data_IF_038170732277
#
_entry.id   IF_038170732277
#
_cell.length_a   1.000
_cell.length_b   1.000
_cell.length_c   1.000
_cell.angle_alpha   90.00
_cell.angle_beta   90.00
_cell.angle_gamma   90.00
#
_symmetry.space_group_name_H-M   'P 1'
#
loop_
_entity.id
_entity.type
_entity.pdbx_description
1 polymer ?
#
# COMPACT_ATOMS: atom_id res chain seq x y z
N UNK A 1 -28.47 22.81 17.09
CA UNK A 1 -27.59 22.09 16.63
C UNK A 1 -27.21 21.98 17.76
N UNK A 2 -27.77 20.15 18.51
CA UNK A 2 -27.46 19.30 19.62
C UNK A 2 -26.27 18.02 19.16
N UNK A 3 -25.13 17.59 19.93
CA UNK A 3 -25.05 16.46 20.04
C UNK A 3 -26.09 15.59 19.90
N UNK A 4 -26.19 14.23 19.07
CA UNK A 4 -27.07 13.24 18.90
C UNK A 4 -26.35 12.38 20.50
N UNK A 5 -25.39 12.28 20.90
CA UNK A 5 -25.17 11.37 22.21
C UNK A 5 -25.72 12.52 23.36
N UNK A 6 -25.92 13.41 23.56
CA UNK A 6 -26.57 14.03 24.60
C UNK A 6 -28.51 14.40 23.78
N UNK A 7 -28.84 14.11 23.47
CA UNK A 7 -29.92 14.31 23.10
C UNK A 7 -30.90 13.18 23.39
N UNK A 8 -32.00 13.54 24.12
CA UNK A 8 -33.10 12.17 24.47
C UNK A 8 -34.18 12.35 23.41
N UNK A 9 -34.34 10.87 23.61
CA UNK A 9 -35.69 10.88 22.46
C UNK A 9 -36.51 10.23 23.44
N UNK A 10 -37.53 11.33 22.78
CA UNK A 10 -39.20 11.10 23.57
C UNK A 10 -40.43 10.60 22.52
N UNK A 11 -39.85 10.46 21.84
CA UNK A 11 -41.04 9.99 20.26
C UNK A 11 -40.21 9.52 19.39
N UNK A 12 -41.24 8.55 18.46
CA UNK A 12 -40.69 8.26 17.36
C UNK A 12 -39.71 9.13 16.46
N UNK A 13 -38.40 9.15 16.17
CA UNK A 13 -37.33 9.67 14.87
C UNK A 13 -36.89 8.87 14.33
N UNK A 14 -36.69 9.58 12.83
CA UNK A 14 -36.25 9.57 11.96
C UNK A 14 -35.01 10.21 12.27
N UNK A 15 -33.77 8.87 12.06
CA UNK A 15 -32.67 9.58 12.17
C UNK A 15 -31.45 9.31 10.85
N UNK A 16 -31.99 10.49 9.89
CA UNK A 16 -30.82 10.84 8.63
C UNK A 16 -29.08 10.50 9.02
N UNK A 17 -28.39 9.20 9.32
CA UNK A 17 -26.96 8.90 9.19
C UNK A 17 -26.31 9.73 7.88
N UNK A 18 -25.69 10.51 7.68
CA UNK A 18 -24.87 10.77 6.77
C UNK A 18 -23.55 9.76 6.39
N UNK A 19 -23.67 9.16 5.24
CA UNK A 19 -22.35 8.49 4.88
C UNK A 19 -21.08 9.32 5.08
N UNK A 20 -20.43 8.72 6.68
CA UNK A 20 -19.19 9.13 7.28
C UNK A 20 -18.38 9.44 6.14
N UNK A 21 -18.27 8.66 5.11
CA UNK A 21 -16.83 8.09 4.06
C UNK A 21 -17.13 9.10 3.40
N UNK A 22 -18.33 9.58 2.91
CA UNK A 22 -18.64 10.87 1.82
C UNK A 22 -18.55 12.33 1.99
N UNK A 23 -18.57 12.00 3.74
CA UNK A 23 -18.34 13.74 4.37
C UNK A 23 -16.89 13.85 4.60
N UNK A 24 -16.10 12.63 4.40
CA UNK A 24 -14.39 13.01 4.39
C UNK A 24 -13.74 13.55 3.03
N UNK A 25 -14.18 12.83 1.74
CA UNK A 25 -14.20 12.84 0.50
C UNK A 25 -13.95 14.39 -0.11
N UNK A 26 -14.35 15.05 0.78
CA UNK A 26 -14.37 16.36 0.06
C UNK A 26 -13.63 17.44 1.17
N UNK A 27 -13.09 17.13 2.17
CA UNK A 27 -12.25 17.93 2.52
C UNK A 27 -10.90 17.33 3.39
N UNK A 28 -10.21 16.80 2.88
CA UNK A 28 -8.49 16.43 3.19
C UNK A 28 -8.25 16.59 1.89
N UNK A 29 -7.14 17.57 2.24
CA UNK A 29 -6.04 17.95 0.76
C UNK A 29 -4.46 17.39 1.17
N UNK A 30 -5.07 15.75 0.29
CA UNK A 30 -3.96 14.51 0.03
C UNK A 30 -3.25 15.69 -1.05
N UNK A 31 -2.09 15.50 -0.69
CA UNK A 31 -1.25 15.91 -1.21
C UNK A 31 -1.22 15.92 -3.07
N UNK A 32 -1.48 16.99 -3.69
CA UNK A 32 -2.15 16.80 -4.64
C UNK A 32 -0.59 16.79 -5.82
N UNK A 33 -0.36 15.89 -5.86
CA UNK A 33 0.81 15.50 -6.98
C UNK A 33 0.26 15.56 -8.11
N UNK A 34 -0.44 16.18 -8.34
CA UNK A 34 -0.46 17.37 -9.82
C UNK A 34 -0.23 18.37 -10.14
N UNK A 35 0.38 18.92 -8.81
CA UNK A 35 0.82 20.52 -8.86
C UNK A 35 2.24 20.43 -9.27
N UNK A 36 2.62 21.28 -10.23
CA UNK A 36 4.09 21.19 -11.01
C UNK A 36 5.05 21.36 -9.45
N UNK A 37 4.39 21.82 -8.60
CA UNK A 37 5.26 22.01 -6.58
C UNK A 37 5.10 21.03 -6.28
N UNK A 38 4.37 19.76 -6.43
CA UNK A 38 4.22 18.79 -5.68
C UNK A 38 4.83 17.51 -6.71
N UNK A 39 4.78 17.67 -7.74
CA UNK A 39 5.80 17.03 -8.78
C UNK A 39 7.27 17.15 -7.85
N UNK A 40 7.60 18.47 -8.16
CA UNK A 40 9.01 18.75 -7.69
C UNK A 40 9.46 18.36 -6.68
N UNK A 41 8.69 18.39 -5.44
CA UNK A 41 9.17 18.51 -4.07
C UNK A 41 9.06 16.32 -4.02
N UNK A 42 8.26 15.76 -4.65
CA UNK A 42 8.66 14.66 -4.63
C UNK A 42 10.05 14.38 -5.39
N UNK A 43 10.14 14.70 -6.53
CA UNK A 43 11.12 14.13 -7.61
C UNK A 43 12.91 14.35 -6.98
N UNK A 44 12.37 15.77 -6.00
CA UNK A 44 13.58 16.35 -5.01
C UNK A 44 13.76 15.51 -3.84
N UNK A 45 12.70 15.11 -3.31
CA UNK A 45 12.88 13.92 -2.16
C UNK A 45 13.19 12.22 -2.86
N UNK A 46 13.21 11.81 -4.05
CA UNK A 46 13.77 10.74 -4.92
C UNK A 46 15.34 11.17 -4.97
N UNK A 47 16.10 11.96 -5.83
CA UNK A 47 16.97 12.35 -5.91
C UNK A 47 17.66 12.73 -4.36
N UNK A 48 17.40 13.12 -3.40
CA UNK A 48 18.24 13.13 -2.15
C UNK A 48 18.19 11.52 -1.35
N UNK A 49 17.45 10.88 -1.62
CA UNK A 49 17.60 9.54 -1.13
C UNK A 49 18.14 8.75 -2.13
N UNK A 50 18.36 9.14 -2.90
CA UNK A 50 19.76 8.03 -4.14
C UNK A 50 21.00 8.86 -3.78
N UNK A 51 21.05 10.21 -3.84
CA UNK A 51 21.91 10.45 -3.53
C UNK A 51 22.80 10.20 -2.09
N UNK A 52 21.81 9.93 -1.27
CA UNK A 52 21.95 9.09 0.46
C UNK A 52 22.52 7.20 -0.07
N UNK A 53 22.81 7.30 -1.43
CA UNK A 53 23.73 5.78 -1.31
C UNK A 53 22.60 4.56 -1.31
N UNK A 54 21.16 5.18 -1.47
CA UNK A 54 19.97 3.78 -1.80
C UNK A 54 19.74 4.18 -2.80
N UNK A 55 19.50 3.03 -3.56
CA UNK A 55 19.22 2.21 -4.83
C UNK A 55 17.77 2.39 -5.00
N UNK A 56 17.37 3.07 -6.15
CA UNK A 56 15.96 3.41 -6.24
C UNK A 56 15.56 2.20 -7.25
N UNK A 57 15.95 0.98 -6.78
CA UNK A 57 15.45 -0.15 -8.13
C UNK A 57 14.71 -1.38 -7.47
N UNK A 58 13.70 -1.62 -8.75
CA UNK A 58 12.92 -2.80 -8.41
C UNK A 58 13.57 -4.04 -9.25
N UNK A 59 13.20 -5.06 -8.46
CA UNK A 59 13.40 -6.57 -9.04
C UNK A 59 12.72 -6.72 -9.68
N UNK A 60 11.77 -6.60 -10.88
CA UNK A 60 10.72 -6.50 -11.95
C UNK A 60 11.21 -5.79 -13.02
N UNK A 61 11.37 -6.73 -14.10
CA UNK A 61 11.47 -6.53 -15.19
C UNK A 61 10.45 -6.71 -16.31
N UNK A 62 10.67 -6.56 -17.11
CA UNK A 62 10.00 -6.89 -18.71
C UNK A 62 11.16 -7.71 -20.17
N UNK A 63 11.24 -8.60 -19.93
CA UNK A 63 11.66 -10.12 -20.49
C UNK A 63 11.60 -10.30 -22.00
N UNK A 64 12.11 -9.60 -22.94
CA UNK A 64 11.67 -9.72 -24.69
C UNK A 64 12.12 -11.04 -25.05
N UNK A 65 11.47 -12.07 -25.76
CA UNK A 65 12.00 -13.30 -25.81
C UNK A 65 11.74 -13.81 -27.30
N UNK A 66 12.82 -13.83 -28.33
CA UNK A 66 12.49 -14.55 -29.34
C UNK A 66 12.68 -16.47 -29.34
N UNK A 67 11.95 -17.13 -29.53
CA UNK A 67 12.38 -18.65 -28.87
C UNK A 67 11.83 -19.25 -30.49
N UNK A 68 12.65 -20.58 -30.69
CA UNK A 68 12.32 -21.19 -31.45
C UNK A 68 10.83 -21.87 -31.98
N UNK A 69 10.24 -21.57 -32.83
CA UNK A 69 9.40 -22.81 -33.28
C UNK A 69 9.25 -24.12 -33.30
N UNK A 70 8.24 -24.63 -32.38
CA UNK A 70 8.20 -26.48 -32.38
C UNK A 70 8.16 -26.93 -33.78
N UNK A 71 9.17 -28.12 -33.87
CA UNK A 71 8.90 -29.23 -35.14
C UNK A 71 8.79 -30.57 -34.93
N UNK A 72 8.93 -31.44 -35.63
CA UNK A 72 8.67 -32.70 -35.58
C UNK A 72 10.20 -33.56 -34.54
N UNK A 73 11.38 -32.76 -34.52
CA UNK A 73 12.71 -32.90 -34.36
C UNK A 73 12.61 -32.64 -33.18
N UNK A 74 11.79 -31.02 -32.82
CA UNK A 74 11.77 -30.63 -31.15
C UNK A 74 10.71 -30.70 -30.62
N UNK A 75 10.27 -31.44 -29.85
CA UNK A 75 8.82 -31.78 -29.30
C UNK A 75 9.38 -30.87 -28.29
N UNK A 76 9.65 -30.55 -27.60
CA UNK A 76 9.76 -29.56 -26.20
C UNK A 76 8.66 -29.39 -25.80
N UNK A 77 8.24 -29.45 -24.22
CA UNK A 77 6.84 -28.85 -23.65
C UNK A 77 7.34 -27.14 -23.54
N UNK A 78 5.54 -26.61 -23.88
CA UNK A 78 5.79 -25.21 -23.77
C UNK A 78 6.57 -24.34 -22.58
N UNK A 79 6.43 -25.08 -21.62
CA UNK A 79 6.80 -24.19 -20.08
C UNK A 79 8.42 -24.80 -20.39
N UNK A 80 8.70 -25.86 -20.35
CA UNK A 80 10.27 -26.24 -20.48
C UNK A 80 10.93 -25.36 -21.48
N UNK A 81 10.71 -25.50 -22.65
CA UNK A 81 10.86 -23.91 -23.82
C UNK A 81 11.19 -22.63 -23.19
N UNK A 82 10.08 -21.98 -22.63
CA UNK A 82 10.37 -20.47 -22.20
C UNK A 82 11.20 -20.67 -20.62
N UNK A 83 11.27 -21.52 -20.23
CA UNK A 83 12.19 -21.80 -18.89
C UNK A 83 13.57 -21.64 -19.37
N UNK A 84 13.65 -22.69 -20.28
CA UNK A 84 15.34 -22.67 -20.94
C UNK A 84 15.68 -21.25 -21.64
N UNK A 85 14.91 -20.86 -22.50
CA UNK A 85 15.09 -19.45 -22.98
C UNK A 85 15.06 -18.55 -21.97
N UNK A 86 14.65 -18.25 -21.04
CA UNK A 86 14.61 -17.17 -20.03
C UNK A 86 15.84 -17.78 -19.05
N UNK A 87 15.98 -19.11 -18.85
CA UNK A 87 17.74 -19.46 -18.16
C UNK A 87 18.53 -19.02 -18.99
N UNK A 88 19.19 -18.97 -20.61
CA UNK A 88 19.74 -18.71 -21.15
C UNK A 88 20.14 -17.03 -21.40
N UNK A 89 18.95 -16.60 -21.43
CA UNK A 89 18.51 -14.53 -21.52
C UNK A 89 19.78 -14.02 -20.26
N UNK A 90 19.08 -14.70 -18.87
CA UNK A 90 19.66 -14.28 -17.63
C UNK A 90 20.67 -15.15 -16.97
N UNK A 91 21.45 -16.24 -17.68
CA UNK A 91 22.32 -17.09 -17.26
C UNK A 91 21.81 -17.76 -15.52
N UNK A 92 20.63 -18.37 -15.37
CA UNK A 92 19.76 -18.23 -14.52
C UNK A 92 19.93 -19.85 -13.97
N UNK A 93 19.65 -20.32 -12.59
CA UNK A 93 19.74 -21.76 -12.45
C UNK A 93 18.39 -22.22 -12.39
N UNK A 94 17.53 -21.12 -11.98
CA UNK A 94 15.73 -22.00 -11.22
C UNK A 94 14.90 -20.69 -12.18
N UNK A 95 13.79 -21.17 -12.93
CA UNK A 95 13.13 -20.54 -13.58
C UNK A 95 11.34 -20.89 -12.64
N UNK A 96 11.20 -20.25 -12.17
CA UNK A 96 9.07 -20.43 -11.66
C UNK A 96 8.46 -20.04 -12.50
N UNK A 97 7.13 -20.79 -13.29
CA UNK A 97 6.26 -20.24 -13.83
C UNK A 97 5.41 -21.14 -13.13
N UNK A 98 4.52 -19.98 -12.79
CA UNK A 98 2.70 -19.88 -12.10
C UNK A 98 1.74 -20.62 -12.97
N UNK A 99 1.10 -21.78 -11.75
CA UNK A 99 -0.06 -22.13 -12.94
C UNK A 99 -0.89 -20.79 -13.65
N UNK A 100 -1.06 -19.89 -12.94
CA UNK A 100 -1.82 -18.71 -13.73
C UNK A 100 -1.08 -18.15 -15.30
N UNK A 101 0.15 -18.47 -15.53
CA UNK A 101 1.11 -17.93 -16.48
C UNK A 101 1.06 -19.51 -17.54
N UNK A 102 0.85 -20.90 -16.54
CA UNK A 102 0.95 -21.90 -17.83
C UNK A 102 -0.46 -22.18 -18.36
N UNK A 103 -1.98 -21.77 -17.77
CA UNK A 103 -3.31 -21.51 -18.74
C UNK A 103 -3.08 -21.16 -19.93
N UNK A 104 -2.02 -19.57 -19.45
CA UNK A 104 -2.45 -18.71 -20.94
C UNK A 104 -1.44 -19.03 -22.39
N UNK A 105 -0.49 -19.70 -21.13
CA UNK A 105 1.02 -20.42 -22.19
C UNK A 105 0.89 -20.73 -23.41
N UNK A 106 -0.04 -21.70 -23.77
CA UNK A 106 -0.03 -22.13 -25.49
C UNK A 106 -0.32 -21.55 -26.42
N UNK A 107 -1.85 -20.47 -25.97
CA UNK A 107 -2.65 -19.36 -26.76
C UNK A 107 -1.62 -18.40 -27.26
N UNK A 108 -0.64 -17.57 -26.20
CA UNK A 108 0.01 -16.85 -26.18
C UNK A 108 1.00 -17.35 -27.34
N UNK A 109 2.12 -18.21 -26.91
CA UNK A 109 2.87 -18.73 -27.71
C UNK A 109 3.21 -18.39 -29.41
N UNK A 110 1.81 -19.56 -29.32
CA UNK A 110 0.98 -19.96 -30.91
C UNK A 110 0.59 -18.15 -31.50
N UNK A 111 -0.39 -17.64 -30.78
CA UNK A 111 -0.87 -16.39 -31.41
C UNK A 111 0.96 -15.45 -31.65
N UNK A 112 1.10 -15.26 -30.99
CA UNK A 112 2.78 -14.41 -30.92
C UNK A 112 3.72 -15.06 -32.13
N UNK A 113 3.84 -16.05 -32.34
CA UNK A 113 4.36 -16.74 -33.40
C UNK A 113 6.13 -17.09 -32.32
N UNK A 114 5.73 -17.43 -31.24
CA UNK A 114 6.49 -17.93 -30.28
C UNK A 114 8.09 -16.44 -30.02
N UNK A 115 7.46 -15.07 -29.80
CA UNK A 115 8.07 -14.02 -30.14
C UNK A 115 7.14 -13.50 -28.76
N UNK A 116 7.79 -13.06 -27.24
CA UNK A 116 6.63 -12.94 -26.21
C UNK A 116 7.77 -11.86 -25.57
N UNK A 117 6.97 -11.39 -24.33
CA UNK A 117 7.36 -10.27 -23.13
C UNK A 117 6.71 -11.03 -22.59
N UNK A 118 7.99 -11.32 -20.88
CA UNK A 118 7.35 -12.05 -19.71
C UNK A 118 7.85 -10.81 -18.78
N UNK A 119 6.97 -10.38 -18.20
CA UNK A 119 7.02 -9.52 -16.85
C UNK A 119 7.67 -10.72 -15.51
N UNK A 120 8.90 -10.47 -15.10
CA UNK A 120 9.64 -11.10 -14.76
C UNK A 120 9.80 -10.86 -12.98
N UNK A 121 9.97 -11.19 -11.83
CA UNK A 121 10.88 -11.09 -11.01
C UNK A 121 12.29 -12.08 -10.66
N UNK A 122 13.17 -10.96 -10.40
CA UNK A 122 14.71 -11.78 -10.52
C UNK A 122 15.39 -11.81 -9.14
N UNK A 123 15.59 -12.80 -8.65
CA UNK A 123 16.66 -12.57 -7.46
C UNK A 123 18.06 -13.68 -7.51
N UNK A 124 19.33 -13.41 -6.66
CA UNK A 124 20.01 -14.07 -6.99
C UNK A 124 19.72 -15.69 -7.46
N UNK A 125 20.03 -16.75 -8.53
CA UNK A 125 19.65 -17.89 -8.94
C UNK A 125 18.42 -18.14 -9.11
N UNK A 126 17.30 -17.16 -9.47
CA UNK A 126 15.98 -17.83 -9.66
C UNK A 126 15.55 -16.39 -9.89
N UNK A 127 14.20 -16.58 -10.78
CA UNK A 127 13.32 -16.08 -11.74
C UNK A 127 12.24 -16.44 -11.10
N UNK A 128 10.81 -15.71 -10.74
CA UNK A 128 9.70 -15.73 -11.10
C UNK A 128 8.77 -14.96 -11.87
N UNK A 129 8.06 -15.56 -12.88
CA UNK A 129 7.34 -15.17 -14.01
C UNK A 129 5.99 -14.79 -13.58
N UNK A 130 5.71 -13.88 -13.65
CA UNK A 130 3.98 -13.09 -12.93
C UNK A 130 3.54 -13.31 -13.92
N UNK A 131 3.54 -12.55 -15.29
CA UNK A 131 2.94 -12.97 -16.77
C UNK A 131 3.94 -12.97 -17.68
N UNK A 132 2.77 -13.25 -19.51
CA UNK A 132 3.42 -13.50 -20.51
C UNK A 132 2.63 -12.47 -21.93
N UNK A 133 2.87 -11.92 -22.40
CA UNK A 133 2.02 -11.25 -23.57
C UNK A 133 2.97 -11.68 -25.33
N UNK A 134 1.87 -11.20 -25.91
CA UNK A 134 2.73 -11.09 -27.27
C UNK A 134 3.75 -10.16 -27.21
N UNK A 135 4.81 -10.15 -28.05
CA UNK A 135 6.19 -9.37 -27.70
C UNK A 135 5.77 -7.85 -28.69
N UNK A 136 4.42 -7.71 -29.13
CA UNK A 136 4.23 -6.49 -29.85
C UNK A 136 3.01 -5.48 -28.97
N UNK A 137 2.54 -6.27 -27.77
CA UNK A 137 2.19 -5.39 -27.10
C UNK A 137 2.95 -4.59 -25.76
N UNK A 138 2.32 -3.39 -25.77
CA UNK A 138 3.07 -2.25 -24.65
C UNK A 138 2.36 -2.91 -23.57
N UNK A 139 3.28 -2.96 -22.72
CA UNK A 139 3.26 -3.72 -20.97
C UNK A 139 4.14 -2.50 -20.12
N UNK A 140 2.81 -2.70 -19.48
CA UNK A 140 3.68 -1.40 -18.19
C UNK A 140 3.54 -2.33 -16.82
N UNK A 141 5.01 -2.01 -16.39
CA UNK A 141 5.03 -2.83 -14.43
C UNK A 141 4.35 -1.94 -13.58
N UNK A 142 3.22 -2.17 -13.50
CA UNK A 142 2.52 -1.05 -12.50
C UNK A 142 3.27 -2.06 -10.73
N UNK A 143 2.83 -0.82 -10.22
CA UNK A 143 3.25 -0.31 -8.75
C UNK A 143 2.67 0.42 -8.10
N UNK A 144 1.86 0.32 -6.82
CA UNK A 144 1.07 0.30 -5.66
C UNK A 144 1.27 1.00 -4.33
N UNK A 145 1.35 2.33 -4.47
CA UNK A 145 2.02 2.76 -3.13
C UNK A 145 0.68 3.25 -2.46
N UNK A 146 0.13 2.62 -1.27
CA UNK A 146 -0.90 2.78 0.01
C UNK A 146 -0.58 3.35 0.94
N UNK A 147 -1.21 4.41 1.75
CA UNK A 147 -1.18 4.58 2.78
C UNK A 147 -2.16 4.63 2.98
N UNK A 148 -2.35 3.68 5.02
CA UNK A 148 -3.32 3.37 5.30
C UNK A 148 -3.40 3.97 6.61
N UNK A 149 -4.03 5.22 6.77
CA UNK A 149 -4.06 6.14 7.88
C UNK A 149 -5.35 5.44 8.58
N UNK A 150 -5.38 6.19 10.07
CA UNK A 150 -6.79 5.83 10.33
C UNK A 150 -8.01 6.48 10.41
N UNK A 151 -7.63 8.08 9.62
CA UNK A 151 -9.06 8.66 8.89
C UNK A 151 -9.11 8.38 7.47
N UNK A 152 -7.97 8.00 6.76
CA UNK A 152 -7.88 8.52 5.50
C UNK A 152 -7.02 7.29 5.07
N UNK A 153 -7.56 6.91 3.92
CA UNK A 153 -6.48 5.89 2.78
C UNK A 153 -5.67 6.51 1.57
N UNK A 154 -4.69 6.70 1.20
CA UNK A 154 -4.51 7.60 0.21
C UNK A 154 -3.90 6.33 -0.82
N UNK A 155 -3.77 6.37 -1.84
CA UNK A 155 -3.10 5.43 -3.03
C UNK A 155 -2.07 6.41 -4.16
N UNK A 156 -1.52 5.84 -4.54
CA UNK A 156 -0.61 6.41 -5.60
C UNK A 156 -0.64 4.77 -6.71
N UNK A 157 -0.87 5.11 -8.00
CA UNK A 157 -0.35 4.02 -9.13
C UNK A 157 0.82 4.28 -9.82
N UNK A 158 2.05 4.18 -9.91
CA UNK A 158 3.18 3.91 -10.36
C UNK A 158 3.28 3.13 -11.37
N UNK A 159 4.00 3.58 -12.60
CA UNK A 159 5.10 3.15 -13.58
C UNK A 159 6.26 2.80 -12.72
N UNK A 160 6.53 1.39 -12.42
CA UNK A 160 8.12 0.93 -11.87
C UNK A 160 8.95 0.46 -12.34
N UNK A 161 9.08 0.87 -14.05
CA UNK A 161 10.04 1.51 -14.76
C UNK A 161 10.94 2.67 -14.56
N UNK A 162 9.74 4.07 -14.99
CA UNK A 162 9.98 5.11 -14.90
C UNK A 162 10.28 5.96 -13.83
N UNK A 163 8.99 5.53 -12.73
CA UNK A 163 8.54 6.01 -11.54
C UNK A 163 7.78 7.00 -11.96
N UNK A 164 7.17 7.43 -13.45
CA UNK A 164 5.90 8.34 -13.28
C UNK A 164 4.72 7.32 -12.67
N UNK A 165 4.02 8.85 -11.92
CA UNK A 165 2.65 8.55 -11.00
C UNK A 165 1.21 8.57 -12.85
N UNK A 166 0.87 7.34 -12.06
CA UNK A 166 0.14 6.75 -13.37
C UNK A 166 -1.73 7.78 -12.69
N UNK A 167 -1.90 7.40 -11.43
CA UNK A 167 -2.96 7.65 -10.93
C UNK A 167 -3.02 7.80 -9.46
N UNK A 168 -3.86 8.14 -8.76
CA UNK A 168 -3.71 8.72 -7.67
C UNK A 168 -5.65 8.81 -7.08
N UNK A 169 -5.72 8.13 -5.84
CA UNK A 169 -6.94 8.36 -5.06
C UNK A 169 -6.74 8.29 -3.88
N UNK A 170 -7.83 8.65 -3.27
CA UNK A 170 -7.64 8.80 -1.50
C UNK A 170 -9.38 8.87 -1.11
N UNK A 171 -9.57 8.12 -0.13
CA UNK A 171 -10.76 8.10 0.47
C UNK A 171 -10.77 7.82 2.16
N UNK A 172 -11.87 8.09 2.52
CA UNK A 172 -12.08 7.77 3.99
C UNK A 172 -11.53 6.26 4.47
N UNK A 173 -11.39 6.02 5.35
CA UNK A 173 -11.00 4.80 6.11
C UNK A 173 -12.58 3.71 6.17
N UNK A 174 -12.60 2.90 5.45
CA UNK A 174 -14.13 2.11 6.19
C UNK A 174 -14.09 1.61 7.39
N UNK A 175 -13.32 1.39 8.29
CA UNK A 175 -13.20 0.83 9.44
C UNK A 175 -13.53 2.10 10.59
N UNK A 176 -13.51 3.35 10.47
CA UNK A 176 -14.00 4.41 11.06
C UNK A 176 -15.66 3.85 11.88
N UNK A 177 -16.42 3.16 11.21
CA UNK A 177 -17.73 3.14 11.42
C UNK A 177 -17.43 2.27 12.49
N UNK A 178 -16.46 1.49 12.43
CA UNK A 178 -16.23 -0.08 13.69
C UNK A 178 -15.44 0.63 14.78
N UNK A 179 -14.81 2.04 14.61
CA UNK A 179 -14.01 2.77 15.76
C UNK A 179 -13.59 3.68 15.30
N UNK A 180 -13.72 4.93 16.07
CA UNK A 180 -12.81 6.43 15.61
C UNK A 180 -11.19 6.18 15.70
N UNK A 181 -10.86 5.30 16.92
CA UNK A 181 -9.36 5.14 17.35
C UNK A 181 -8.91 4.03 16.92
N UNK A 182 -7.53 3.84 17.32
CA UNK A 182 -6.90 2.02 17.08
C UNK A 182 -7.36 1.51 18.22
N UNK A 183 -7.65 1.86 19.30
CA UNK A 183 -7.91 1.19 20.40
C UNK A 183 -8.98 0.14 20.30
N UNK A 184 -10.11 1.26 20.32
CA UNK A 184 -11.50 0.94 19.88
C UNK A 184 -11.62 -0.30 18.84
N UNK A 185 -10.86 -0.13 17.30
CA UNK A 185 -11.02 -0.78 16.21
C UNK A 185 -9.65 -2.00 16.71
N UNK A 186 -9.32 -2.67 17.84
CA UNK A 186 -8.60 -3.57 18.37
C UNK A 186 -9.51 -4.35 18.81
N UNK A 187 -10.67 -3.30 20.01
CA UNK A 187 -11.37 -4.22 20.67
C UNK A 187 -12.76 -4.63 20.20
N UNK A 188 -13.14 -4.03 18.93
CA UNK A 188 -14.06 -4.63 17.64
C UNK A 188 -13.66 -5.20 16.90
N UNK A 189 -12.30 -5.73 17.13
CA UNK A 189 -11.88 -6.83 15.88
C UNK A 189 -11.87 -8.54 17.07
N UNK A 190 -11.94 -8.32 18.07
CA UNK A 190 -12.03 -9.22 19.23
C UNK A 190 -13.57 -9.92 19.10
N UNK A 191 -14.64 -8.90 18.91
CA UNK A 191 -15.93 -9.59 18.77
C UNK A 191 -15.72 -10.96 17.52
N UNK A 192 -17.01 -11.67 17.81
CA UNK A 192 -17.00 -12.55 16.70
C UNK A 192 -17.12 -12.07 15.42
N UNK A 193 -16.75 -12.27 14.51
CA UNK A 193 -15.91 -11.84 13.12
C UNK A 193 -15.61 -10.18 12.91
N UNK A 194 -15.42 -9.93 14.42
CA UNK A 194 -14.82 -8.55 13.99
C UNK A 194 -13.76 -8.30 13.29
N UNK A 195 -12.31 -9.03 13.49
CA UNK A 195 -11.27 -9.21 12.39
C UNK A 195 -11.60 -9.34 10.73
N UNK A 196 -12.46 -10.17 10.48
CA UNK A 196 -13.22 -10.35 9.23
C UNK A 196 -13.32 -8.90 8.56
N UNK A 197 -14.27 -8.52 9.57
CA UNK A 197 -15.47 -7.01 9.25
C UNK A 197 -14.31 -6.35 9.19
N UNK A 198 -13.39 -5.96 9.87
CA UNK A 198 -12.09 -4.76 10.10
C UNK A 198 -11.17 -4.55 8.74
N UNK A 199 -11.22 -6.05 8.62
CA UNK A 199 -10.25 -6.29 7.10
C UNK A 199 -10.64 -5.84 6.27
N UNK A 200 -12.27 -6.54 5.73
CA UNK A 200 -12.98 -6.04 4.60
C UNK A 200 -13.39 -4.46 4.54
N UNK A 201 -13.67 -3.89 5.37
CA UNK A 201 -13.71 -2.40 5.37
C UNK A 201 -12.64 -1.54 5.03
N UNK A 202 -11.47 -2.10 5.20
CA UNK A 202 -10.18 -1.55 4.71
C UNK A 202 -10.04 -2.02 3.30
N UNK A 203 -9.69 -3.40 2.72
CA UNK A 203 -9.56 -4.21 1.70
C UNK A 203 -10.71 -3.62 0.81
N UNK A 204 -12.30 -4.54 1.12
CA UNK A 204 -12.92 -4.66 -0.18
C UNK A 204 -13.59 -3.59 -0.59
N UNK A 205 -14.27 -2.56 0.82
CA UNK A 205 -14.78 -1.29 0.72
C UNK A 205 -13.84 0.19 0.77
N UNK A 206 -12.60 0.15 0.66
CA UNK A 206 -11.59 1.02 0.43
C UNK A 206 -10.80 0.57 -0.17
N UNK A 207 -9.80 -0.12 -0.50
CA UNK A 207 -8.66 0.05 -0.96
C UNK A 207 -8.91 -0.39 -2.79
N UNK A 208 -10.11 -1.41 -2.56
CA UNK A 208 -10.06 -1.97 -4.03
C UNK A 208 -10.80 -1.21 -5.33
N UNK A 209 -11.90 -0.20 -4.41
CA UNK A 209 -12.53 0.43 -4.79
C UNK A 209 -11.81 1.77 -5.52
N UNK A 210 -10.84 1.97 -4.92
CA UNK A 210 -9.63 2.95 -5.31
C UNK A 210 -8.50 2.38 -6.16
N UNK A 211 -8.30 1.59 -5.94
CA UNK A 211 -7.71 0.36 -7.17
C UNK A 211 -8.70 0.43 -8.79
N UNK A 212 -9.80 -0.02 -8.65
CA UNK A 212 -10.50 0.03 -9.92
C UNK A 212 -10.95 1.42 -9.93
N UNK A 213 -11.33 2.41 -9.29
CA UNK A 213 -11.19 4.11 -9.90
C UNK A 213 -9.87 4.62 -10.68
N UNK A 214 -8.68 3.96 -9.89
CA UNK A 214 -7.57 4.54 -10.20
C UNK A 214 -7.66 3.85 -11.79
N UNK A 215 -7.57 2.74 -12.16
CA UNK A 215 -7.20 1.43 -12.71
C UNK A 215 -7.96 2.33 -14.15
N UNK A 216 -9.45 2.46 -14.11
CA UNK A 216 -10.25 2.93 -14.82
C UNK A 216 -10.33 4.12 -15.23
N UNK A 217 -9.93 5.01 -14.65
CA UNK A 217 -9.61 6.94 -14.97
C UNK A 217 -8.56 6.44 -16.17
N UNK A 218 -8.05 5.87 -16.42
CA UNK A 218 -6.40 5.21 -17.36
C UNK A 218 -6.50 4.32 -18.58
N UNK A 219 -7.76 3.61 -18.05
CA UNK A 219 -7.35 2.08 -19.30
C UNK A 219 -6.60 1.44 -18.84
N UNK A 220 -6.38 0.89 -17.10
CA UNK A 220 -4.58 0.25 -17.11
C UNK A 220 -5.61 -0.62 -16.45
N UNK A 221 -5.01 -2.08 -16.80
CA UNK A 221 -5.08 -3.24 -16.18
C UNK A 221 -4.61 -3.72 -14.83
N UNK A 222 -5.92 -4.18 -13.84
CA UNK A 222 -5.37 -3.96 -12.32
C UNK A 222 -4.41 -5.60 -12.28
N UNK A 223 -4.65 -6.15 -13.30
CA UNK A 223 -3.62 -7.51 -12.75
C UNK A 223 -2.05 -7.07 -13.78
N UNK A 224 -2.16 -5.98 -13.98
CA UNK A 224 -0.20 -5.48 -14.32
C UNK A 224 -0.02 -4.39 -13.75
N UNK A 225 -0.20 -4.69 -11.84
CA UNK A 225 0.28 -4.10 -10.99
C UNK A 225 0.55 -5.73 -10.15
N UNK A 226 2.35 -5.42 -10.19
CA UNK A 226 2.81 -6.62 -9.39
C UNK A 226 3.50 -6.29 -8.22
N UNK A 227 3.17 -5.13 -7.74
CA UNK A 227 4.13 -4.78 -6.20
C UNK A 227 2.75 -3.82 -5.87
N UNK A 228 2.87 -4.15 -4.37
CA UNK A 228 2.16 -2.79 -3.33
C UNK A 228 2.87 -3.00 -2.67
N UNK A 229 3.08 -1.48 -1.80
CA UNK A 229 3.94 -1.05 -1.19
C UNK A 229 2.98 -0.78 -0.10
N UNK A 230 2.92 -0.77 1.87
CA UNK A 230 1.69 -0.44 2.33
C UNK A 230 2.73 0.41 3.34
N UNK A 231 2.39 1.59 3.68
CA UNK A 231 3.04 2.31 4.97
C UNK A 231 1.44 2.21 6.26
N UNK A 232 1.83 2.49 7.36
CA UNK A 232 0.21 2.32 7.88
C UNK A 232 1.07 2.26 9.25
N UNK A 233 -0.11 2.61 11.00
CA UNK A 233 0.41 2.04 12.00
C UNK A 233 0.39 1.13 12.05
N UNK A 234 0.95 0.12 13.31
CA UNK A 234 1.52 -0.82 13.60
C UNK A 234 -0.14 -1.85 13.40
N UNK A 235 -0.97 -0.89 14.37
CA UNK A 235 -2.25 -1.45 14.45
C UNK A 235 -3.02 -1.79 13.12
N UNK A 236 -2.98 -0.63 11.93
CA UNK A 236 -3.23 -1.07 11.10
C UNK A 236 -3.16 -2.05 9.96
N UNK A 237 -1.86 -2.03 10.28
CA UNK A 237 -0.77 -3.54 9.32
C UNK A 237 -1.45 -4.51 10.23
N UNK A 238 -1.69 -4.71 11.54
CA UNK A 238 -2.21 -6.33 11.65
C UNK A 238 -3.96 -6.48 11.30
N UNK A 239 -4.14 -5.13 11.30
CA UNK A 239 -5.66 -5.11 11.03
C UNK A 239 -6.19 -6.07 9.08
N UNK A 240 -5.17 -5.13 8.37
CA UNK A 240 -4.82 -5.08 6.78
C UNK A 240 -4.65 -6.72 7.08
N UNK A 241 -3.79 -6.71 7.62
CA UNK A 241 -3.33 -8.60 7.59
C UNK A 241 -4.46 -9.65 8.14
N UNK A 242 -5.43 -8.95 8.62
CA UNK A 242 -6.45 -9.85 9.17
C UNK A 242 -5.87 -10.82 10.80
N UNK A 243 -4.34 -10.41 11.29
CA UNK A 243 -4.08 -10.66 12.67
C UNK A 243 -4.56 -10.55 13.80
N UNK A 244 -4.57 -10.91 14.35
CA UNK A 244 -4.76 -10.72 16.00
C UNK A 244 -3.77 -9.67 16.42
N UNK A 245 -4.95 -8.03 16.56
CA UNK A 245 -3.89 -6.75 17.44
C UNK A 245 -4.30 -6.53 18.64
N UNK A 246 -5.06 -7.54 19.77
CA UNK A 246 -4.68 -7.25 20.54
C UNK A 246 -3.65 -7.49 21.58
N UNK A 247 -2.48 -7.88 21.24
CA UNK A 247 -1.54 -7.95 21.84
C UNK A 247 -0.78 -6.62 21.80
N UNK A 248 -1.26 -5.71 21.00
CA UNK A 248 -0.72 -4.55 20.74
C UNK A 248 -1.25 -2.95 22.00
N UNK A 249 -2.20 -3.37 22.58
CA UNK A 249 -2.72 -3.10 23.83
C UNK A 249 -2.89 -3.61 24.95
N UNK A 250 -2.24 -5.06 25.02
CA UNK A 250 -2.06 -5.62 26.27
C UNK A 250 -0.29 -5.40 26.79
N UNK A 251 -0.33 -5.45 28.10
CA UNK A 251 0.78 -5.00 28.12
C UNK A 251 1.70 -6.55 28.07
N UNK A 252 2.56 -7.05 27.74
CA UNK A 252 4.00 -5.99 27.30
C UNK A 252 3.49 -5.58 26.14
N UNK A 253 2.98 -5.49 25.38
CA UNK A 253 2.60 -4.44 24.14
C UNK A 253 2.81 -5.11 22.51
N UNK A 254 3.81 -6.34 23.10
CA UNK A 254 4.00 -6.89 21.73
C UNK A 254 3.40 -7.49 20.54
N UNK A 255 3.81 -6.80 19.20
CA UNK A 255 3.21 -6.86 18.03
C UNK A 255 3.90 -8.39 17.39
N UNK A 256 2.98 -8.69 16.58
CA UNK A 256 2.97 -10.21 16.08
C UNK A 256 4.19 -10.10 15.21
N UNK A 257 4.35 -8.73 14.45
CA UNK A 257 5.51 -8.83 13.17
C UNK A 257 5.64 -7.14 13.07
N UNK A 258 7.01 -7.01 13.05
CA UNK A 258 7.92 -5.19 12.49
C UNK A 258 7.47 -5.55 11.36
N UNK A 259 8.06 -6.92 10.49
CA UNK A 259 8.24 -7.01 8.93
C UNK A 259 7.71 -8.01 8.45
N UNK A 260 7.25 -8.26 7.52
CA UNK A 260 6.39 -9.52 6.88
C UNK A 260 7.20 -9.83 5.65
N UNK A 261 7.99 -10.85 5.63
CA UNK A 261 8.57 -11.46 4.44
C UNK A 261 8.00 -12.41 3.10
N UNK A 262 6.83 -12.45 3.03
CA UNK A 262 6.00 -13.09 2.06
C UNK A 262 4.79 -12.85 2.51
N UNK A 263 4.15 -11.55 1.92
CA UNK A 263 2.35 -11.39 1.97
C UNK A 263 2.26 -11.30 0.67
N UNK A 264 0.90 -11.49 -0.28
CA UNK A 264 0.53 -12.00 -1.80
C UNK A 264 -0.78 -11.19 -1.68
N UNK A 265 -1.20 -10.47 -2.77
CA UNK A 265 -2.42 -9.92 -2.99
C UNK A 265 -3.36 -10.76 -2.89
N UNK A 266 -3.28 -12.42 -3.06
CA UNK A 266 -4.45 -13.22 -3.02
C UNK A 266 -4.54 -13.56 -1.36
N UNK A 267 -3.46 -13.26 -0.75
CA UNK A 267 -3.86 -13.87 0.89
C UNK A 267 -4.77 -12.84 1.52
N UNK A 268 -4.62 -11.32 1.29
CA UNK A 268 -5.76 -10.55 1.92
C UNK A 268 -6.68 -10.07 0.80
N UNK A 269 -6.81 -10.75 -0.15
CA UNK A 269 -7.88 -10.45 -1.18
C UNK A 269 -7.89 -8.79 -1.97
N UNK A 270 -6.42 -8.41 -2.06
CA UNK A 270 -6.58 -7.04 -2.83
C UNK A 270 -6.53 -7.60 -4.25
N UNK A 271 -7.23 -6.22 -4.74
CA UNK A 271 -7.72 -6.88 -6.70
C UNK A 271 -6.85 -6.59 -7.48
N UNK A 272 -5.48 -6.82 -7.43
CA UNK A 272 -4.15 -6.69 -8.12
C UNK A 272 -3.58 -8.16 -8.82
N UNK A 273 -2.77 -8.05 -9.57
CA UNK A 273 -2.31 -9.43 -9.86
C UNK A 273 -2.35 -10.37 -8.41
N UNK A 274 -2.47 -11.33 -8.56
CA UNK A 274 -2.74 -12.38 -7.29
C UNK A 274 -1.53 -12.71 -6.47
N UNK A 275 -0.52 -12.90 -7.69
CA UNK A 275 1.13 -13.33 -7.11
C UNK A 275 2.14 -12.16 -6.80
N UNK A 276 1.23 -10.47 -6.78
CA UNK A 276 2.16 -9.67 -6.74
C UNK A 276 2.37 -9.82 -5.04
N UNK A 277 3.24 -9.28 -4.63
CA UNK A 277 4.02 -9.32 -3.17
C UNK A 277 3.48 -7.74 -2.64
N UNK A 278 2.89 -7.63 -1.69
CA UNK A 278 2.83 -6.83 -0.75
C UNK A 278 3.51 -6.61 0.36
N UNK A 279 4.29 -5.28 0.22
CA UNK A 279 5.51 -5.04 0.92
C UNK A 279 4.87 -4.34 2.31
N UNK A 280 4.97 -4.32 3.30
CA UNK A 280 4.66 -3.66 4.17
C UNK A 280 6.08 -2.80 4.99
N UNK A 281 5.86 -1.81 5.42
CA UNK A 281 6.85 -0.48 5.51
C UNK A 281 7.45 -1.49 7.28
N UNK A 282 8.52 -1.56 7.54
CA UNK A 282 8.45 -1.84 8.57
C UNK A 282 7.85 -1.02 10.36
N UNK A 283 7.49 -1.67 10.96
CA UNK A 283 7.20 -1.47 12.09
C UNK A 283 8.27 -1.08 13.09
N UNK A 284 8.13 0.01 14.12
CA UNK A 284 9.31 0.16 15.17
C UNK A 284 8.73 -0.06 16.73
N UNK A 285 7.72 -0.27 17.07
CA UNK A 285 7.00 -0.55 17.96
C UNK A 285 5.57 -1.07 17.69
N UNK A 286 4.46 -0.80 18.94
CA UNK A 286 3.22 -1.11 19.32
C UNK A 286 2.64 0.17 18.86
N UNK A 287 3.11 1.44 18.96
CA UNK A 287 2.62 2.67 18.65
C UNK A 287 3.05 3.55 17.32
N UNK A 288 4.29 2.80 16.86
CA UNK A 288 5.04 3.38 15.95
C UNK A 288 5.56 2.45 14.82
N UNK A 289 4.64 2.81 14.21
CA UNK A 289 4.18 2.08 12.49
C UNK A 289 5.33 2.56 11.45
N UNK A 290 4.62 1.79 10.16
CA UNK A 290 5.67 1.86 9.05
C UNK A 290 5.30 3.21 8.28
N UNK A 291 3.78 3.59 8.95
CA UNK A 291 4.05 5.06 8.03
C UNK A 291 5.26 6.04 8.85
N UNK A 292 5.52 6.19 10.17
CA UNK A 292 6.99 6.85 10.21
C UNK A 292 8.29 6.57 10.05
N UNK A 293 8.32 4.95 9.65
CA UNK A 293 9.77 4.40 9.29
C UNK A 293 9.67 4.82 8.03
N UNK A 294 8.49 5.25 6.95
CA UNK A 294 8.55 5.71 5.55
C UNK A 294 8.55 7.37 5.98
N UNK A 295 8.24 8.38 6.71
CA UNK A 295 8.60 9.45 6.53
C UNK A 295 9.69 9.61 7.31
N UNK A 296 10.90 9.38 7.98
CA UNK A 296 11.72 8.89 8.46
C UNK A 296 12.93 8.81 7.15
N UNK A 297 12.49 7.99 6.50
CA UNK A 297 13.28 7.20 5.30
C UNK A 297 13.07 9.03 4.00
N UNK A 298 11.93 9.27 3.60
CA UNK A 298 12.20 10.86 3.31
C UNK A 298 12.57 11.77 3.76
N UNK A 299 12.23 12.19 5.25
CA UNK A 299 13.17 13.21 5.55
C UNK A 299 14.86 12.98 5.84
N UNK A 300 15.18 11.98 5.59
CA UNK A 300 16.70 11.76 5.85
C UNK A 300 16.92 12.21 6.98
N UNK A 301 16.48 12.25 8.38
CA UNK A 301 16.86 12.59 9.59
C UNK A 301 17.97 11.48 9.94
N UNK A 302 18.08 9.96 9.33
CA UNK A 302 18.76 9.06 8.96
C UNK A 302 20.31 9.84 8.88
N UNK A 303 20.42 10.40 7.76
CA UNK A 303 21.64 10.44 6.91
C UNK A 303 22.37 12.25 6.96
N UNK A 304 21.64 12.85 8.15
CA UNK A 304 22.46 14.23 8.62
C UNK A 304 22.65 14.02 9.89
N UNK A 305 24.04 15.15 10.13
CA UNK A 305 24.80 15.10 11.39
C UNK A 305 23.97 16.17 11.97
N UNK A 306 22.96 17.02 11.46
CA UNK A 306 22.40 18.20 12.44
C UNK A 306 21.33 17.04 13.21
N UNK A 307 20.73 17.33 14.34
CA UNK A 307 19.50 17.37 14.89
C UNK A 307 18.22 17.95 14.63
N UNK A 308 17.78 17.10 14.25
CA UNK A 308 16.16 17.13 13.85
C UNK A 308 15.05 16.67 14.54
N UNK A 309 14.24 17.05 13.97
CA UNK A 309 12.86 16.46 14.42
C UNK A 309 12.09 16.19 13.55
N UNK A 310 11.89 15.27 13.24
CA UNK A 310 9.91 15.05 12.69
C UNK A 310 9.02 14.88 13.13
N UNK A 311 8.07 15.19 12.98
CA UNK A 311 6.23 15.55 13.09
C UNK A 311 5.68 14.63 12.32
N UNK A 312 4.71 13.98 12.62
CA UNK A 312 3.43 13.62 11.99
C UNK A 312 2.48 13.88 12.91
N UNK A 313 1.70 14.70 12.34
CA UNK A 313 0.55 14.92 12.91
C UNK A 313 -1.13 14.63 12.53
N UNK A 314 -1.56 13.52 13.47
CA UNK A 314 -2.70 12.54 12.83
C UNK A 314 -3.68 13.08 14.13
N UNK A 315 -4.52 11.29 14.35
CA UNK A 315 -4.98 11.11 15.02
C UNK A 315 -4.57 10.98 16.10
N UNK A 316 -3.06 10.47 16.04
CA UNK A 316 -2.00 10.46 16.95
C UNK A 316 -1.06 11.58 16.67
N UNK A 317 -0.02 11.79 17.43
CA UNK A 317 0.79 12.32 16.82
C UNK A 317 2.59 11.79 17.36
N UNK A 318 3.12 11.58 16.37
CA UNK A 318 4.22 10.52 15.66
C UNK A 318 5.89 11.38 15.80
N UNK A 319 6.48 11.23 16.84
CA UNK A 319 7.91 12.17 16.94
C UNK A 319 9.15 11.20 16.36
N UNK A 320 9.99 11.62 15.82
CA UNK A 320 11.56 11.40 15.34
C UNK A 320 12.26 12.08 15.86
N UNK A 321 13.08 11.91 16.70
CA UNK A 321 14.49 13.29 17.00
C UNK A 321 15.28 12.41 16.90
N UNK A 322 16.48 13.06 16.64
CA UNK A 322 17.72 12.65 16.39
C UNK A 322 18.91 13.09 15.19
N UNK A 323 19.66 12.31 14.63
CA UNK A 323 20.56 12.53 13.36
C UNK A 323 21.33 11.09 13.34
N UNK A 324 22.42 11.21 12.40
CA UNK A 324 22.95 10.13 11.64
C UNK A 324 23.60 9.07 12.81
N UNK A 325 23.74 9.88 13.86
CA UNK A 325 24.41 8.63 15.30
C UNK A 325 23.34 8.21 15.77
N UNK A 326 22.31 8.64 16.19
CA UNK A 326 21.15 7.98 17.14
C UNK A 326 19.78 8.58 16.15
N UNK A 327 18.64 7.79 16.72
CA UNK A 327 17.42 8.10 16.43
C UNK A 327 16.65 7.83 17.28
N UNK A 328 15.66 8.37 18.11
CA UNK A 328 14.30 8.42 19.06
C UNK A 328 13.01 8.43 18.35
N UNK A 329 12.37 7.92 18.67
CA UNK A 329 10.68 7.95 18.57
C UNK A 329 10.00 7.97 19.11
N UNK A 330 8.74 8.96 19.41
CA UNK A 330 7.64 7.97 20.93
C UNK A 330 6.50 8.73 20.01
N UNK A 331 5.21 8.01 20.40
CA UNK A 331 3.99 8.30 20.32
C UNK A 331 3.40 8.91 21.14
N UNK A 332 2.69 10.42 20.89
CA UNK A 332 1.29 10.45 21.76
C UNK A 332 -0.03 10.87 21.14
N UNK A 333 -1.07 11.01 21.97
CA UNK A 333 -2.05 11.23 21.94
C UNK A 333 -2.77 12.85 21.32
N UNK A 334 -2.75 13.26 20.45
CA UNK A 334 -2.67 14.44 19.65
C UNK A 334 -4.19 14.62 19.21
N UNK A 335 -4.41 14.24 18.19
CA UNK A 335 -5.88 14.40 18.06
C UNK A 335 -7.07 14.44 18.54
N UNK A 336 -7.22 13.26 19.54
CA UNK A 336 -8.80 13.46 20.44
C UNK A 336 -8.59 14.05 20.94
N UNK A 337 -7.63 14.75 21.47
CA UNK A 337 -7.74 16.44 22.33
C UNK A 337 -7.99 17.46 21.56
N UNK A 338 -7.66 17.65 20.51
CA UNK A 338 -8.09 19.14 19.71
C UNK A 338 -8.98 18.75 18.60
N UNK A 339 -9.87 17.17 19.04
CA UNK A 339 -11.08 17.10 17.81
C UNK A 339 -12.16 17.22 19.34
N UNK A 340 -11.85 17.40 20.31
CA UNK A 340 -12.80 17.95 21.29
C UNK A 340 -13.04 16.86 22.40
N UNK A 341 -12.26 15.34 22.18
CA UNK A 341 -12.51 14.48 22.87
C UNK A 341 -12.29 14.60 24.70
N UNK A 342 -10.97 15.77 24.60
CA UNK A 342 -11.10 16.10 26.56
C UNK A 342 -10.87 17.35 26.85
N UNK A 343 -11.34 18.17 25.94
CA UNK A 343 -11.16 19.58 25.78
C UNK A 343 -12.37 20.25 25.76
N UNK A 344 -13.17 21.12 26.79
CA UNK A 344 -14.25 21.86 26.97
C UNK A 344 -14.34 22.39 25.40
N UNK A 345 -13.45 23.52 24.88
CA UNK A 345 -13.47 24.27 23.47
C UNK A 345 -13.34 23.22 22.49
N UNK A 346 -13.09 21.73 21.99
CA UNK A 346 -12.52 21.12 21.30
C UNK A 346 -13.16 20.98 20.55
N UNK A 347 -13.08 20.86 19.09
CA UNK A 347 -13.30 20.44 17.45
C UNK A 347 -12.85 20.47 16.42
N UNK A 348 -13.51 19.50 15.78
CA UNK A 348 -13.05 18.94 14.41
C UNK A 348 -12.60 20.37 13.59
N UNK A 349 -11.34 20.51 13.05
CA UNK A 349 -11.19 20.98 12.25
C UNK A 349 -11.97 21.25 11.00
N UNK A 350 -12.98 21.77 11.00
CA UNK A 350 -14.04 22.61 9.67
C UNK A 350 -13.39 23.78 8.80
N UNK A 351 -14.05 23.74 7.69
CA UNK A 351 -13.72 24.93 7.14
C UNK A 351 -14.41 26.48 8.02
N UNK A 352 -13.97 27.51 8.22
CA UNK A 352 -14.19 28.43 8.25
C UNK A 352 -14.72 28.28 9.98
N UNK A 353 -13.72 27.92 10.86
CA UNK A 353 -13.44 27.95 12.57
C UNK A 353 -12.10 28.16 12.33
N UNK A 354 -11.43 28.15 12.07
CA UNK A 354 -9.73 28.32 12.76
C UNK A 354 -9.30 29.82 12.71
N UNK A 355 -10.30 31.01 12.42
CA UNK A 355 -10.04 32.39 12.88
C UNK A 355 -11.30 32.78 13.88
N UNK A 356 -9.83 32.47 15.02
CA UNK A 356 -10.12 33.33 16.37
C UNK A 356 -9.13 32.86 17.02
#
# INVERSE_FOLDING_TARGET
WRLACMSKISADVEVLVPDIASAYKSRMKVADLSSKEEIAIFENAKHEVEMAGIELTNSLDVVELQMDIPSLDDTMPDNERLTRALQKFMNLKRVRIPYAVLKKLPDVLRESKFSVKCVVRTAPNDMYVYDIFDSKKDVVIGGLAVDIGTTTVSAVLINMETGEILAKSSSGNGQIRFGADVINRIIESQKPGGKKKLQDAVIKETINPMIHEMCRSIHFPEKQIYRMCVASNTTMNHLFAGINADPLRMEPYIPTFFKTNSLFASDVGIEINPDAHIIMAPNIGSYVGGDITAGTLVSQIWNRPEFSLFIDLGTNGELVFGNSDFMMSCACSAGPAFEGGDISCGMRATDGRHRS
#
